data_IF_311696433281
#
_entry.id   IF_311696433281
#
_cell.length_a   1.000
_cell.length_b   1.000
_cell.length_c   1.000
_cell.angle_alpha   90.00
_cell.angle_beta   90.00
_cell.angle_gamma   90.00
#
_symmetry.space_group_name_H-M   'P 1'
#
loop_
_entity.id
_entity.type
_entity.pdbx_description
1 polymer ?
#
# COMPACT_ATOMS: atom_id res chain seq x y z
N UNK A 1 15.02 -15.89 12.36
CA UNK A 1 13.56 -15.83 12.08
C UNK A 1 13.40 -14.46 12.83
N UNK A 2 13.09 -13.79 14.19
CA UNK A 2 12.51 -13.01 14.50
C UNK A 2 13.35 -11.78 13.64
N UNK A 3 14.84 -11.48 14.01
CA UNK A 3 15.31 -10.69 13.30
C UNK A 3 15.11 -10.41 11.65
N UNK A 4 14.66 -11.35 10.87
CA UNK A 4 14.31 -11.30 9.49
C UNK A 4 12.87 -10.73 9.21
N UNK A 5 12.27 -10.72 10.36
CA UNK A 5 10.80 -10.28 10.24
C UNK A 5 10.86 -8.69 10.16
N UNK A 6 11.51 -8.43 11.64
CA UNK A 6 11.88 -7.04 11.66
C UNK A 6 12.34 -6.15 10.61
N UNK A 7 13.36 -6.72 9.94
CA UNK A 7 14.35 -5.99 8.86
C UNK A 7 12.84 -6.14 7.08
N UNK A 8 12.30 -7.54 7.18
CA UNK A 8 10.98 -7.06 6.15
C UNK A 8 10.10 -6.09 6.11
N UNK A 9 9.89 -5.85 7.66
CA UNK A 9 8.95 -4.66 7.97
C UNK A 9 9.63 -3.61 7.90
N UNK A 10 10.68 -3.17 8.27
CA UNK A 10 11.47 -1.92 8.06
C UNK A 10 11.32 -1.54 6.70
N UNK A 11 11.90 -2.91 6.06
CA UNK A 11 11.95 -2.45 4.02
C UNK A 11 10.54 -2.52 3.68
N UNK A 12 9.54 -2.80 4.09
CA UNK A 12 8.52 -2.38 3.77
C UNK A 12 8.04 -1.20 3.84
N UNK A 13 7.96 -0.79 4.83
CA UNK A 13 7.59 0.71 5.68
C UNK A 13 9.11 1.68 4.90
N UNK A 14 10.01 1.52 4.56
CA UNK A 14 11.16 2.53 3.92
C UNK A 14 11.25 2.05 2.58
N UNK A 15 10.23 0.95 1.96
CA UNK A 15 10.30 0.80 0.57
C UNK A 15 11.02 1.71 -0.26
N UNK A 16 11.70 0.99 -1.33
CA UNK A 16 12.65 1.60 -2.02
C UNK A 16 12.08 1.48 -3.87
N UNK A 17 10.90 0.27 -3.63
CA UNK A 17 10.70 -0.55 -4.97
C UNK A 17 9.00 -0.65 -4.18
N UNK A 18 8.35 0.07 -5.05
CA UNK A 18 6.70 -0.44 -5.26
C UNK A 18 5.72 -0.77 -6.43
N UNK A 19 5.12 -1.84 -6.06
CA UNK A 19 4.68 -2.67 -7.54
C UNK A 19 3.23 -2.10 -6.74
N UNK A 20 2.44 -1.42 -7.63
CA UNK A 20 0.62 -1.34 -7.31
C UNK A 20 -0.15 -2.39 -8.74
N UNK A 21 -1.09 -2.95 -8.11
CA UNK A 21 -1.62 -4.52 -9.02
C UNK A 21 -3.21 -3.52 -8.85
N UNK A 22 -3.73 -3.04 -9.93
CA UNK A 22 -5.01 -3.00 -10.11
C UNK A 22 -5.54 -1.93 -11.33
N UNK A 23 -6.93 -1.69 -11.34
CA UNK A 23 -7.55 -1.08 -12.18
C UNK A 23 -7.81 0.65 -12.26
N UNK A 24 -8.81 1.78 -11.96
CA UNK A 24 -8.65 2.49 -11.86
C UNK A 24 -8.65 3.19 -10.25
N UNK A 25 -8.07 2.24 -8.84
CA UNK A 25 -8.32 2.84 -7.87
C UNK A 25 -6.79 2.85 -7.37
N UNK A 26 -5.61 2.16 -8.52
CA UNK A 26 -4.48 2.75 -8.30
C UNK A 26 -3.79 4.28 -9.00
N UNK A 27 -4.60 5.02 -9.53
CA UNK A 27 -4.59 6.15 -10.22
C UNK A 27 -3.84 7.00 -9.41
N UNK A 28 -5.22 7.34 -8.74
CA UNK A 28 -4.24 8.20 -6.77
C UNK A 28 -3.28 8.10 -6.26
N UNK A 29 -2.99 6.71 -5.70
CA UNK A 29 -1.97 6.51 -5.28
C UNK A 29 -0.71 6.63 -6.13
N UNK A 30 -0.56 6.07 -6.96
CA UNK A 30 0.61 6.57 -8.22
C UNK A 30 0.94 7.72 -8.12
N UNK A 31 -0.01 8.43 -8.42
CA UNK A 31 -0.26 9.97 -8.99
C UNK A 31 0.74 10.83 -7.31
N UNK A 32 -0.27 10.42 -6.24
CA UNK A 32 0.52 10.67 -4.97
C UNK A 32 1.71 10.71 -4.48
N UNK A 33 2.23 9.58 -4.40
CA UNK A 33 3.52 9.14 -4.49
C UNK A 33 4.33 9.92 -5.38
N UNK A 34 4.07 10.18 -6.21
CA UNK A 34 5.03 11.17 -7.64
C UNK A 34 5.11 12.62 -6.74
N UNK A 35 4.23 13.03 -6.87
CA UNK A 35 3.39 13.79 -6.63
C UNK A 35 4.28 14.77 -5.21
N UNK A 36 4.82 13.70 -4.69
CA UNK A 36 5.46 13.56 -3.00
C UNK A 36 7.03 13.94 -3.40
N UNK A 37 7.37 13.17 -4.43
CA UNK A 37 8.97 13.57 -4.58
C UNK A 37 9.89 11.75 -4.42
N UNK A 38 8.85 10.85 -4.29
CA UNK A 38 9.15 9.18 -3.79
C UNK A 38 10.02 9.05 -4.96
N UNK A 39 11.47 8.78 -4.59
CA UNK A 39 12.59 8.58 -5.22
C UNK A 39 12.59 6.84 -5.73
N UNK A 40 12.03 6.26 -5.11
CA UNK A 40 12.28 4.61 -5.33
C UNK A 40 11.59 4.36 -6.86
N UNK A 41 11.80 3.08 -7.12
CA UNK A 41 10.95 2.49 -8.34
C UNK A 41 9.56 2.50 -7.91
N UNK A 42 8.79 2.39 -9.51
CA UNK A 42 7.16 2.36 -9.31
C UNK A 42 7.35 0.85 -10.69
N UNK A 43 6.32 0.55 -10.23
CA UNK A 43 6.18 -0.87 -11.47
C UNK A 43 4.38 -0.74 -11.03
N UNK A 44 3.99 -0.94 -12.23
CA UNK A 44 2.37 -1.17 -12.59
C UNK A 44 2.19 -2.62 -13.32
N UNK A 45 1.18 -3.34 -12.72
CA UNK A 45 0.72 -4.60 -13.18
C UNK A 45 -0.43 -4.65 -13.28
N UNK A 46 -1.22 -4.43 -14.23
CA UNK A 46 -2.66 -4.61 -14.26
C UNK A 46 -2.80 -5.59 -16.08
N UNK A 47 -3.32 -6.86 -16.25
CA UNK A 47 -3.30 -7.92 -17.81
C UNK A 47 -4.17 -7.52 -17.94
N UNK A 48 -4.48 -6.45 -18.39
CA UNK A 48 -5.13 -5.48 -19.73
C UNK A 48 -5.15 -4.16 -20.09
N UNK A 49 -4.52 -3.65 -19.42
CA UNK A 49 -4.01 -1.92 -19.93
C UNK A 49 -2.78 -2.52 -20.34
N UNK A 50 -2.23 -1.13 -21.72
CA UNK A 50 -0.74 -1.25 -21.72
C UNK A 50 -0.31 -0.08 -20.87
N UNK A 51 -0.69 0.86 -20.19
CA UNK A 51 -0.13 1.79 -19.44
C UNK A 51 -1.59 2.46 -18.71
N UNK A 52 -1.37 2.86 -17.25
CA UNK A 52 -1.63 3.16 -15.88
C UNK A 52 -0.81 4.78 -15.92
N UNK A 53 -1.28 6.10 -15.91
CA UNK A 53 -0.60 7.26 -15.85
C UNK A 53 0.21 7.56 -16.90
N UNK A 54 1.49 7.22 -16.34
CA UNK A 54 2.45 7.20 -17.19
C UNK A 54 3.67 6.27 -17.12
N UNK A 55 2.76 5.43 -16.32
CA UNK A 55 4.17 3.91 -16.28
C UNK A 55 3.38 2.68 -17.44
N UNK A 56 4.30 2.08 -17.75
CA UNK A 56 3.99 0.89 -18.94
C UNK A 56 2.99 -0.54 -17.92
N UNK A 57 2.34 -0.90 -17.92
CA UNK A 57 1.75 -1.88 -17.35
C UNK A 57 2.47 -3.39 -18.09
N UNK A 58 2.91 -3.90 -16.51
CA UNK A 58 3.55 -5.52 -16.68
C UNK A 58 1.77 -6.44 -16.90
N UNK A 59 2.15 -7.33 -17.68
CA UNK A 59 0.67 -8.14 -17.45
C UNK A 59 0.58 -8.87 -16.31
N UNK A 60 1.36 -9.97 -15.54
CA UNK A 60 1.74 -10.77 -14.30
C UNK A 60 2.57 -10.09 -13.17
N UNK A 61 2.93 -10.60 -11.94
CA UNK A 61 3.46 -10.07 -11.16
C UNK A 61 4.51 -10.81 -11.60
N UNK A 62 4.37 -12.16 -12.29
CA UNK A 62 6.07 -12.34 -12.62
C UNK A 62 6.99 -11.99 -13.95
N UNK A 63 6.27 -10.80 -13.83
CA UNK A 63 6.81 -9.78 -15.32
C UNK A 63 7.86 -9.09 -14.36
N UNK A 64 7.96 -9.04 -12.82
CA UNK A 64 8.70 -7.81 -12.58
C UNK A 64 9.79 -8.12 -12.57
N UNK A 65 10.72 -7.14 -12.85
CA UNK A 65 11.99 -7.19 -13.01
C UNK A 65 13.23 -7.49 -11.75
N UNK A 66 12.20 -7.38 -10.70
CA UNK A 66 12.82 -7.64 -9.49
C UNK A 66 12.33 -7.59 -8.15
N UNK A 67 12.20 -8.09 -7.25
CA UNK A 67 11.44 -8.52 -6.00
C UNK A 67 11.14 -7.05 -5.04
N UNK A 68 10.06 -6.64 -5.15
CA UNK A 68 9.56 -5.23 -4.59
C UNK A 68 9.32 -5.14 -2.95
N UNK A 69 9.92 -4.15 -3.23
CA UNK A 69 9.60 -4.16 -0.76
C UNK A 69 8.66 -3.68 -0.73
N UNK A 70 7.63 -3.03 -1.45
CA UNK A 70 6.13 -3.25 -1.11
C UNK A 70 5.32 -3.49 -2.22
N UNK A 71 3.93 -3.98 -2.17
CA UNK A 71 2.88 -4.09 -3.04
C UNK A 71 1.94 -3.37 -2.52
N UNK A 72 1.03 -2.43 -3.48
CA UNK A 72 0.07 -1.88 -2.73
C UNK A 72 -1.04 -3.12 -4.32
N UNK A 73 -2.51 -3.71 -3.16
CA UNK A 73 -3.18 -4.28 -4.51
C UNK A 73 -4.52 -4.13 -3.96
N UNK A 74 -5.39 -3.38 -5.34
CA UNK A 74 -6.35 -3.11 -5.70
C UNK A 74 -7.22 -3.80 -6.65
N UNK A 75 -7.37 -5.35 -6.61
CA UNK A 75 -8.11 -5.86 -7.67
C UNK A 75 -9.30 -6.70 -7.04
N UNK A 76 -10.28 -7.03 -7.42
CA UNK A 76 -11.73 -7.70 -6.67
C UNK A 76 -11.26 -8.75 -5.98
N UNK A 77 -12.19 -9.21 -5.22
CA UNK A 77 -11.51 -9.78 -3.52
C UNK A 77 -11.40 -11.48 -4.16
N UNK A 78 -11.81 -11.71 -4.73
CA UNK A 78 -11.35 -13.45 -5.71
C UNK A 78 -9.84 -13.34 -5.88
N UNK A 79 -9.39 -12.17 -6.27
CA UNK A 79 -8.15 -12.41 -6.96
C UNK A 79 -6.92 -12.08 -6.03
N UNK A 80 -7.26 -11.48 -5.20
CA UNK A 80 -6.28 -11.10 -3.72
C UNK A 80 -5.47 -12.12 -3.54
N UNK A 81 -6.09 -13.25 -3.17
CA UNK A 81 -5.48 -14.65 -2.48
C UNK A 81 -4.17 -15.23 -3.86
N UNK A 82 -4.49 -15.44 -5.00
CA UNK A 82 -3.61 -15.48 -6.25
C UNK A 82 -2.63 -14.47 -6.52
N UNK A 83 -3.06 -13.16 -6.17
CA UNK A 83 -1.88 -11.72 -6.03
C UNK A 83 -0.94 -12.05 -5.05
N UNK A 84 -1.26 -12.51 -4.09
CA UNK A 84 -0.59 -12.83 -3.06
C UNK A 84 0.72 -13.64 -2.98
N UNK A 85 0.04 -14.77 -3.16
CA UNK A 85 0.92 -16.17 -4.06
C UNK A 85 1.65 -15.71 -4.73
N UNK A 86 1.46 -14.68 -5.92
CA UNK A 86 2.43 -14.84 -6.82
C UNK A 86 3.11 -13.51 -6.32
N UNK A 87 3.19 -12.65 -5.24
CA UNK A 87 3.98 -11.79 -4.41
C UNK A 87 4.99 -12.40 -3.70
N UNK A 88 4.79 -13.38 -2.90
CA UNK A 88 5.29 -14.31 -2.26
C UNK A 88 6.10 -15.08 -3.28
N UNK A 89 5.80 -15.51 -4.41
CA UNK A 89 6.58 -16.17 -5.19
C UNK A 89 8.33 -15.78 -5.40
N UNK A 90 8.03 -13.94 -5.76
CA UNK A 90 8.79 -13.56 -6.03
C UNK A 90 9.85 -12.72 -4.50
N UNK A 91 8.96 -12.88 -3.31
CA UNK A 91 9.81 -12.83 -2.39
C UNK A 91 9.51 -10.90 -1.98
N UNK A 92 8.53 -10.58 -2.20
CA UNK A 92 7.73 -9.06 -1.73
C UNK A 92 8.07 -9.48 -0.77
N UNK A 93 8.07 -7.96 0.23
CA UNK A 93 8.35 -7.72 1.57
C UNK A 93 7.33 -7.38 2.42
N UNK A 94 6.62 -6.62 1.77
CA UNK A 94 4.81 -6.58 2.50
C UNK A 94 4.04 -6.17 1.56
N UNK A 95 3.11 -6.15 1.87
CA UNK A 95 1.62 -5.92 1.35
C UNK A 95 0.53 -4.69 2.21
N UNK A 96 -0.06 -4.12 1.09
CA UNK A 96 -1.26 -3.31 1.62
C UNK A 96 -2.24 -4.13 0.53
N UNK A 97 -3.62 -3.96 1.03
CA UNK A 97 -4.63 -4.85 0.62
C UNK A 97 -5.48 -4.03 0.65
N UNK A 98 -6.02 -3.06 -0.74
CA UNK A 98 -6.71 -2.30 -0.66
C UNK A 98 -8.03 -2.64 -0.74
N UNK A 99 -8.11 -3.65 -1.08
CA UNK A 99 -9.31 -4.58 -1.65
C UNK A 99 -9.97 -4.48 -0.84
N UNK A 100 -11.71 -4.66 -1.13
CA UNK A 100 -12.57 -4.69 -0.02
C UNK A 100 -13.19 -6.19 -0.59
N UNK A 101 -14.68 -7.06 0.34
CA UNK A 101 -15.00 -7.87 -0.06
C UNK A 101 -14.54 -9.21 1.03
N UNK A 102 -14.14 -9.08 2.10
CA UNK A 102 -13.64 -9.95 3.08
C UNK A 102 -14.49 -9.92 4.54
N UNK A 103 -14.33 -10.12 5.43
CA UNK A 103 -15.19 -10.26 6.67
C UNK A 103 -16.13 -9.45 6.94
N UNK A 104 -15.90 -8.28 6.20
CA UNK A 104 -16.97 -7.18 6.07
C UNK A 104 -18.36 -7.69 5.74
N UNK A 105 -18.46 -8.38 4.57
CA UNK A 105 -19.55 -9.07 4.30
C UNK A 105 -20.21 -10.24 4.34
N UNK A 106 -19.74 -10.61 5.86
CA UNK A 106 -20.16 -11.67 6.79
C UNK A 106 -19.39 -13.27 6.77
N UNK A 107 -19.59 -14.07 6.05
CA UNK A 107 -19.24 -15.86 6.37
C UNK A 107 -18.75 -15.91 5.20
N UNK A 108 -19.05 -15.71 4.00
CA UNK A 108 -18.25 -15.76 2.79
C UNK A 108 -16.86 -15.37 2.83
N UNK A 109 -17.14 -13.70 3.50
CA UNK A 109 -15.71 -13.06 3.16
C UNK A 109 -15.16 -13.46 4.32
N UNK A 110 -15.44 -14.00 5.38
CA UNK A 110 -14.73 -14.30 6.49
C UNK A 110 -13.77 -15.60 6.08
N UNK A 111 -14.42 -16.26 5.41
CA UNK A 111 -13.70 -17.41 4.76
C UNK A 111 -12.72 -17.24 4.07
N UNK A 112 -12.71 -16.24 2.98
CA UNK A 112 -11.61 -15.68 1.74
C UNK A 112 -10.67 -14.54 2.85
N UNK A 113 -10.87 -14.07 4.16
CA UNK A 113 -9.73 -13.27 4.72
C UNK A 113 -9.37 -14.39 5.65
N UNK A 114 -9.71 -15.26 5.99
CA UNK A 114 -9.15 -17.13 6.35
C UNK A 114 -8.27 -17.12 5.44
N UNK A 115 -8.44 -17.54 4.42
CA UNK A 115 -7.64 -18.05 3.50
C UNK A 115 -6.23 -17.29 3.00
N UNK A 116 -6.80 -15.88 2.91
CA UNK A 116 -5.54 -14.85 2.81
C UNK A 116 -4.63 -14.66 3.91
N UNK A 117 -4.99 -14.73 5.11
CA UNK A 117 -3.87 -14.68 6.32
C UNK A 117 -3.17 -16.12 6.16
N UNK A 118 -3.66 -17.21 5.60
CA UNK A 118 -3.51 -18.40 5.74
C UNK A 118 -2.30 -18.39 4.09
N UNK A 119 -2.53 -17.52 3.17
CA UNK A 119 -1.68 -17.75 2.05
C UNK A 119 -0.40 -16.92 2.61
N UNK A 120 -0.49 -15.29 3.33
CA UNK A 120 0.44 -14.54 3.61
C UNK A 120 1.60 -15.06 4.29
N UNK A 121 1.27 -16.03 5.28
CA UNK A 121 2.16 -16.85 5.99
C UNK A 121 3.12 -15.49 6.56
N UNK A 122 4.51 -15.30 6.35
CA UNK A 122 5.23 -14.70 7.51
C UNK A 122 5.75 -13.35 6.74
N UNK A 123 5.04 -13.15 5.32
CA UNK A 123 4.47 -11.81 4.56
C UNK A 123 3.77 -10.87 5.82
N UNK A 124 4.27 -9.75 5.60
CA UNK A 124 3.22 -8.61 6.91
C UNK A 124 2.56 -8.20 5.60
N UNK A 125 1.21 -7.67 6.00
CA UNK A 125 -0.31 -7.64 5.53
C UNK A 125 -0.65 -6.48 6.10
N UNK A 126 -0.85 -5.10 5.40
CA UNK A 126 -1.97 -4.25 5.55
C UNK A 126 -3.52 -4.74 5.28
N UNK A 127 -4.42 -4.99 5.83
CA UNK A 127 -5.72 -4.67 5.31
C UNK A 127 -5.96 -6.44 5.62
N UNK A 128 -7.43 -7.15 4.50
CA UNK A 128 -8.03 -6.37 3.37
C UNK A 128 -8.42 -4.65 4.29
N UNK A 129 -9.08 -4.27 2.79
CA UNK A 129 -10.18 -3.32 3.27
C UNK A 129 -9.58 -2.05 3.89
N UNK A 130 -8.25 -1.94 3.87
CA UNK A 130 -7.63 -0.92 4.49
C UNK A 130 -7.21 0.32 3.34
N UNK A 131 -6.66 1.36 4.14
CA UNK A 131 -6.22 2.13 3.00
C UNK A 131 -4.74 2.24 3.07
N UNK A 132 -3.99 2.08 4.25
CA UNK A 132 -2.47 1.22 4.10
C UNK A 132 -1.81 2.38 5.13
N UNK A 133 -0.66 2.90 4.37
CA UNK A 133 -0.11 4.01 5.12
C UNK A 133 0.65 4.90 4.99
N UNK A 134 1.02 5.70 5.17
CA UNK A 134 2.32 7.23 4.48
C UNK A 134 3.21 7.28 5.79
N UNK A 135 4.63 7.35 5.12
CA UNK A 135 5.87 7.22 5.67
C UNK A 135 5.99 8.90 5.56
N UNK A 136 6.38 10.00 6.29
CA UNK A 136 6.48 11.25 5.91
C UNK A 136 8.21 11.33 5.61
N UNK A 137 8.69 10.72 6.49
CA UNK A 137 10.28 10.90 6.36
C UNK A 137 10.69 10.04 5.03
N UNK A 138 10.30 9.16 4.47
CA UNK A 138 10.67 8.77 2.93
C UNK A 138 9.66 9.34 1.85
N UNK A 139 8.55 9.96 2.05
CA UNK A 139 8.21 10.76 1.34
C UNK A 139 7.18 9.41 0.35
N UNK A 140 6.97 8.16 0.95
CA UNK A 140 6.64 7.17 1.03
C UNK A 140 4.42 6.57 1.45
N UNK A 141 4.01 7.12 0.26
CA UNK A 141 2.46 6.88 0.64
C UNK A 141 1.74 5.83 -0.04
N UNK A 142 1.43 4.60 0.44
CA UNK A 142 0.40 3.75 0.08
C UNK A 142 -0.72 3.82 0.38
N UNK A 143 -1.31 4.13 -0.27
CA UNK A 143 -2.80 5.42 0.47
C UNK A 143 -3.53 5.73 -0.79
N UNK A 144 -5.01 5.66 -1.10
CA UNK A 144 -5.89 5.64 -2.28
C UNK A 144 -6.09 7.09 -2.08
N UNK A 145 -5.88 7.59 -1.23
CA UNK A 145 -6.23 9.19 -1.12
C UNK A 145 -5.52 10.33 -1.51
N UNK A 146 -5.83 11.75 -2.05
CA UNK A 146 -4.98 12.88 -2.13
C UNK A 146 -4.69 13.13 -0.18
N UNK A 147 -3.42 13.26 -0.34
CA UNK A 147 -3.13 14.30 1.57
C UNK A 147 -2.56 15.03 1.36
N UNK A 148 -2.28 16.07 2.02
CA UNK A 148 -1.55 17.41 2.16
C UNK A 148 0.01 17.02 2.95
N UNK A 149 -0.23 16.37 3.76
CA UNK A 149 0.95 16.31 5.11
C UNK A 149 2.26 15.92 4.03
N UNK A 150 3.31 16.81 4.44
CA UNK A 150 4.51 17.09 3.98
C UNK A 150 5.30 16.46 4.92
N UNK A 151 6.77 16.11 4.31
CA UNK A 151 8.02 15.59 4.76
C UNK A 151 8.09 15.74 5.86
N UNK A 152 8.97 14.83 6.83
CA UNK A 152 8.99 15.49 7.96
C UNK A 152 10.25 14.54 8.61
N UNK A 153 11.26 15.26 9.33
CA UNK A 153 12.19 14.00 9.75
C UNK A 153 11.73 13.68 11.14
N UNK A 154 10.98 14.22 11.98
CA UNK A 154 10.12 14.08 13.06
C UNK A 154 8.93 14.01 13.72
N UNK A 155 8.40 13.36 13.90
CA UNK A 155 6.85 13.02 14.06
C UNK A 155 6.42 12.12 15.15
N UNK A 156 4.86 12.10 15.33
CA UNK A 156 4.41 11.04 16.13
C UNK A 156 4.14 10.13 15.21
N UNK A 157 4.53 8.88 15.06
CA UNK A 157 3.57 8.07 14.96
C UNK A 157 1.84 7.46 15.27
N UNK A 158 1.01 7.49 13.90
CA UNK A 158 -0.23 6.72 14.48
C UNK A 158 -0.62 5.67 13.82
N UNK A 159 -1.52 4.84 14.84
CA UNK A 159 -2.05 3.71 14.23
C UNK A 159 -3.22 3.88 14.66
N UNK A 160 -4.51 3.69 13.39
CA UNK A 160 -5.60 3.24 13.48
C UNK A 160 -6.34 2.63 12.90
N UNK A 161 -7.53 1.76 13.30
CA UNK A 161 -8.54 1.10 12.59
C UNK A 161 -9.36 1.31 11.78
N UNK A 162 -9.83 2.71 11.58
CA UNK A 162 -10.78 3.71 11.06
C UNK A 162 -10.06 4.23 9.86
N UNK A 163 -9.80 4.08 8.49
CA UNK A 163 -9.51 4.69 7.80
C UNK A 163 -10.39 5.84 7.61
N UNK A 164 -11.08 6.39 7.75
CA UNK A 164 -11.65 7.47 7.89
C UNK A 164 -10.98 8.58 9.12
N UNK A 165 -10.92 7.96 10.21
CA UNK A 165 -10.37 8.63 11.39
C UNK A 165 -8.75 9.01 11.39
N UNK A 166 -7.94 8.31 10.12
CA UNK A 166 -6.94 8.59 9.37
C UNK A 166 -6.82 9.33 8.79
N UNK A 167 -7.88 9.69 7.95
CA UNK A 167 -8.18 10.64 6.65
C UNK A 167 -8.28 12.07 7.21
N UNK A 168 -9.59 12.02 8.53
CA UNK A 168 -9.45 13.07 8.74
C UNK A 168 -8.35 13.95 9.73
N UNK A 169 -7.78 12.69 10.33
CA UNK A 169 -6.45 13.41 11.17
C UNK A 169 -5.59 13.99 10.36
N UNK A 170 -5.32 13.30 9.33
CA UNK A 170 -4.14 14.15 8.63
C UNK A 170 -4.97 15.29 7.91
N UNK A 171 -5.83 15.71 7.36
CA UNK A 171 -6.96 16.85 6.99
C UNK A 171 -6.15 17.91 7.62
N UNK A 172 -6.95 17.76 9.16
CA UNK A 172 -6.96 18.51 10.41
C UNK A 172 -5.65 18.66 11.03
N UNK A 173 -4.64 17.96 10.92
CA UNK A 173 -3.11 18.52 11.20
C UNK A 173 -2.55 19.38 10.34
N UNK A 174 -3.04 19.17 8.87
CA UNK A 174 -2.45 19.92 7.89
C UNK A 174 -2.88 21.50 7.59
N UNK A 175 -4.19 21.88 8.34
CA UNK A 175 -4.96 23.23 8.61
C UNK A 175 -4.94 23.75 9.73
N UNK A 176 -4.64 22.85 10.96
CA UNK A 176 -4.33 23.55 12.45
C UNK A 176 -2.91 23.49 12.89
N UNK A 177 -2.14 22.55 12.80
CA UNK A 177 -0.92 22.86 13.19
C UNK A 177 -0.45 24.29 11.76
N UNK A 178 -0.37 24.34 11.33
CA UNK A 178 0.27 25.65 9.86
C UNK A 178 -0.12 27.33 10.67
N UNK A 179 -1.76 26.50 11.05
CA UNK A 179 -2.00 28.40 11.26
C UNK A 179 -0.93 28.93 12.28
N UNK A 180 -0.34 28.33 13.37
CA UNK A 180 0.74 28.60 14.47
C UNK A 180 1.81 28.71 14.17
N UNK A 181 2.45 28.13 12.51
CA UNK A 181 4.07 28.84 12.79
C UNK A 181 4.14 30.00 11.32
N UNK A 182 2.93 31.06 11.59
CA UNK A 182 3.23 31.72 10.66
C UNK A 182 2.74 33.32 11.71
N UNK A 183 2.55 33.42 13.01
CA UNK A 183 3.19 33.95 13.42
C UNK A 183 4.71 34.62 14.52
#
# INVERSE_FOLDING_TARGET
MILDSFKSIDRFFRAKSVVFIGGKDIFVPIRELKRRGYKGKIFVVNPTRKKIDNYKCLRKVSDLPMSPDAAFIAVPAKEVISTVRALKAIKCKGIVCYSAGFKEIGKTGKYLEDSLIRECGDTPLIGPNCYGFINFSDNLALWPFSHKGARCKKGIALITQSGMLSSDIITVSYTHLRAHETS
#
